data_IF_270862356894
#
_entry.id   IF_270862356894
#
_cell.length_a   1.000
_cell.length_b   1.000
_cell.length_c   1.000
_cell.angle_alpha   90.00
_cell.angle_beta   90.00
_cell.angle_gamma   90.00
#
_symmetry.space_group_name_H-M   'P 1'
#
loop_
_entity.id
_entity.type
_entity.pdbx_description
1 polymer ?
#
# COMPACT_ATOMS: atom_id res chain seq x y z
N UNK A 1 -15.78 6.76 -10.11
CA UNK A 1 -15.74 7.02 -8.74
C UNK A 1 -14.24 6.60 -8.44
N UNK A 2 -13.68 6.92 -7.57
CA UNK A 2 -12.33 6.55 -6.74
C UNK A 2 -12.71 5.79 -5.94
N UNK A 3 -12.21 4.31 -5.61
CA UNK A 3 -12.22 3.15 -4.90
C UNK A 3 -11.57 3.41 -3.91
N UNK A 4 -10.96 3.13 -2.49
CA UNK A 4 -10.34 2.77 -1.81
C UNK A 4 -10.51 1.60 -1.50
N UNK A 5 -9.60 0.31 -0.98
CA UNK A 5 -10.23 -0.56 -0.55
C UNK A 5 -9.25 -1.45 0.57
N UNK A 6 -9.52 -1.37 1.97
CA UNK A 6 -8.82 -1.96 2.77
C UNK A 6 -8.93 -3.16 2.89
N UNK A 7 -8.15 -4.25 2.68
CA UNK A 7 -8.17 -5.86 2.75
C UNK A 7 -8.44 -6.42 3.97
N UNK A 8 -7.52 -5.52 4.96
CA UNK A 8 -6.70 -6.14 6.52
C UNK A 8 -6.46 -4.87 7.13
N UNK A 9 -6.71 -4.88 8.20
CA UNK A 9 -6.00 -3.62 8.96
C UNK A 9 -4.62 -4.58 9.89
N UNK A 10 -4.52 -5.77 9.54
CA UNK A 10 -3.40 -6.31 10.33
C UNK A 10 -1.96 -5.54 9.54
N UNK A 11 -1.18 -5.67 9.94
CA UNK A 11 0.42 -4.32 9.84
C UNK A 11 1.31 -4.96 10.68
N UNK A 12 2.68 -5.30 10.43
CA UNK A 12 3.68 -5.74 11.16
C UNK A 12 4.73 -4.82 11.88
N UNK A 13 4.05 -3.35 11.38
CA UNK A 13 4.77 -2.22 12.04
C UNK A 13 3.54 -1.87 13.26
N UNK A 14 4.21 -0.72 14.03
CA UNK A 14 3.71 -0.49 15.34
C UNK A 14 3.90 1.34 14.83
N UNK A 15 4.02 2.34 14.04
CA UNK A 15 4.39 3.75 14.09
C UNK A 15 3.54 4.28 14.96
N UNK A 16 3.89 5.07 15.77
CA UNK A 16 3.37 6.15 16.66
C UNK A 16 2.21 7.02 16.43
N UNK A 17 2.70 7.42 14.93
CA UNK A 17 1.73 8.10 14.09
C UNK A 17 0.65 7.06 13.42
N UNK A 18 0.29 6.41 13.81
CA UNK A 18 -0.58 5.15 12.84
C UNK A 18 -1.92 5.62 13.48
N UNK A 19 -2.80 5.57 12.47
CA UNK A 19 -4.55 6.15 12.86
C UNK A 19 -5.03 4.72 13.86
N UNK A 20 -4.22 3.63 13.29
CA UNK A 20 -5.40 2.40 13.26
C UNK A 20 -4.75 1.77 15.23
N UNK A 21 -5.52 1.66 15.91
CA UNK A 21 -4.99 1.00 16.92
C UNK A 21 -4.27 -0.56 16.79
N UNK A 22 -3.53 -1.17 18.15
CA UNK A 22 -2.63 -2.22 18.24
C UNK A 22 -3.36 -3.26 18.11
N UNK A 23 -4.64 -3.04 18.47
CA UNK A 23 -5.66 -4.76 18.48
C UNK A 23 -6.13 -4.53 16.81
N UNK A 24 -6.18 -3.67 16.21
CA UNK A 24 -6.81 -3.76 14.77
C UNK A 24 -5.75 -4.15 13.96
N UNK A 25 -4.32 -3.31 14.53
CA UNK A 25 -2.96 -3.80 13.56
C UNK A 25 -2.75 -5.22 14.09
N UNK A 26 -3.05 -5.76 14.83
CA UNK A 26 -3.01 -7.42 15.19
C UNK A 26 -3.92 -8.34 14.34
N UNK A 27 -6.01 -7.38 14.06
CA UNK A 27 -6.50 -8.46 13.66
C UNK A 27 -5.89 -9.07 12.17
N UNK A 28 -6.03 -10.21 11.85
CA UNK A 28 -5.85 -10.61 10.92
C UNK A 28 -7.11 -10.97 10.13
N UNK A 29 -7.84 -10.36 10.47
CA UNK A 29 -9.21 -10.44 9.52
C UNK A 29 -9.37 -9.62 8.69
N UNK A 30 -9.91 -10.23 7.10
CA UNK A 30 -9.60 -9.91 5.84
C UNK A 30 -11.08 -9.78 5.10
N UNK A 31 -11.83 -9.04 4.68
CA UNK A 31 -12.42 -9.18 3.73
C UNK A 31 -13.11 -10.00 3.12
N UNK A 32 -14.37 -10.53 2.91
CA UNK A 32 -15.18 -11.42 1.81
C UNK A 32 -14.83 -11.23 0.78
N UNK A 33 -13.78 -11.83 -0.11
CA UNK A 33 -13.92 -11.98 -1.57
C UNK A 33 -15.04 -11.74 -2.15
N UNK A 34 -16.26 -12.34 -2.25
CA UNK A 34 -17.55 -12.26 -2.32
C UNK A 34 -18.17 -11.08 -2.62
N UNK A 35 -18.29 -10.87 -1.19
CA UNK A 35 -18.76 -9.61 -0.72
C UNK A 35 -18.35 -7.89 -1.38
N UNK A 36 -16.64 -8.20 -1.85
CA UNK A 36 -16.09 -7.41 -2.68
C UNK A 36 -16.84 -7.34 -3.73
N UNK A 37 -16.93 -8.37 -4.71
CA UNK A 37 -17.00 -8.80 -5.79
C UNK A 37 -18.59 -8.20 -6.34
N UNK A 38 -19.96 -7.93 -5.10
CA UNK A 38 -20.89 -7.67 -5.18
C UNK A 38 -21.18 -6.39 -5.09
N UNK A 39 -20.24 -5.84 -4.03
CA UNK A 39 -20.13 -4.34 -3.80
C UNK A 39 -19.49 -3.69 -5.28
N UNK A 40 -18.42 -4.09 -5.54
CA UNK A 40 -17.74 -3.71 -7.23
C UNK A 40 -18.75 -3.76 -8.80
N UNK A 41 -19.93 -5.01 -8.74
CA UNK A 41 -20.72 -4.99 -9.27
C UNK A 41 -21.76 -4.24 -9.15
N UNK A 42 -22.01 -3.52 -8.08
CA UNK A 42 -22.81 -2.71 -7.93
C UNK A 42 -22.54 -1.37 -8.32
N UNK A 43 -21.42 -1.14 -7.92
CA UNK A 43 -20.99 0.42 -8.14
C UNK A 43 -20.67 0.44 -9.74
N UNK A 44 -20.51 -0.20 -10.09
CA UNK A 44 -19.61 -0.55 -11.86
C UNK A 44 -21.06 0.14 -12.51
N UNK A 45 -22.39 -0.66 -11.61
CA UNK A 45 -23.77 -0.34 -12.80
C UNK A 45 -24.21 1.02 -12.77
N UNK A 46 -23.70 1.87 -11.60
CA UNK A 46 -23.82 3.31 -10.87
C UNK A 46 -23.37 4.14 -11.59
N UNK A 47 -21.49 3.76 -11.95
CA UNK A 47 -20.53 5.01 -12.09
C UNK A 47 -19.19 4.40 -12.77
N UNK A 48 -19.02 5.02 -13.61
CA UNK A 48 -17.27 4.66 -14.29
C UNK A 48 -16.11 4.60 -12.94
N UNK A 49 -15.36 3.35 -12.33
CA UNK A 49 -14.36 3.24 -12.08
C UNK A 49 -12.87 3.75 -12.43
N UNK A 50 -12.62 4.91 -11.42
CA UNK A 50 -11.68 5.73 -12.55
C UNK A 50 -10.23 5.43 -12.00
N UNK A 51 -10.57 4.96 -10.20
CA UNK A 51 -9.00 4.90 -9.26
C UNK A 51 -9.52 3.67 -8.50
N UNK A 52 -8.88 2.59 -8.26
CA UNK A 52 -8.54 1.95 -7.57
C UNK A 52 -7.34 1.78 -6.71
N UNK A 53 -7.22 1.78 -5.27
CA UNK A 53 -6.37 2.30 -4.02
C UNK A 53 -6.44 0.24 -3.20
N UNK A 54 -5.25 0.23 -3.28
CA UNK A 54 -5.17 -1.21 -2.26
C UNK A 54 -4.23 -0.06 -1.15
N UNK A 55 -5.14 -0.06 0.69
CA UNK A 55 -4.64 0.32 1.11
C UNK A 55 -4.92 -0.45 2.60
N UNK A 56 -4.16 -0.11 4.03
CA UNK A 56 -5.07 -0.46 5.13
C UNK A 56 -4.37 -1.03 6.10
N UNK A 57 -3.84 -1.75 6.39
CA UNK A 57 -2.45 -2.37 7.32
C UNK A 57 -1.34 -2.64 6.73
N UNK A 58 -0.70 -3.66 6.28
CA UNK A 58 0.35 -3.87 5.55
C UNK A 58 -0.23 -4.88 4.54
N UNK A 59 -0.40 -4.21 3.08
CA UNK A 59 -0.66 -5.20 1.91
C UNK A 59 0.35 -6.51 1.07
N UNK A 60 1.78 -6.00 1.65
CA UNK A 60 3.15 -7.22 1.75
C UNK A 60 2.67 -8.50 2.88
N UNK A 61 1.41 -8.11 3.63
CA UNK A 61 1.68 -9.20 4.81
C UNK A 61 0.39 -10.23 4.11
N UNK A 62 -0.04 -9.62 2.94
CA UNK A 62 -1.26 -10.89 2.59
C UNK A 62 -0.40 -12.05 2.17
N UNK A 63 -1.47 -13.02 2.24
CA UNK A 63 -1.11 -14.53 1.64
C UNK A 63 -1.53 -14.27 0.36
N UNK A 64 0.00 -15.02 -0.25
CA UNK A 64 -0.21 -15.10 -1.96
C UNK A 64 -1.73 -14.76 -3.00
N UNK A 65 -2.24 -16.38 -2.31
CA UNK A 65 -3.58 -16.61 -2.49
C UNK A 65 -5.06 -16.05 -2.63
N UNK A 66 -5.09 -15.15 -1.79
CA UNK A 66 -5.81 -14.28 -1.18
C UNK A 66 -5.62 -12.64 -1.94
N UNK A 67 -4.07 -12.60 -1.78
CA UNK A 67 -3.41 -11.16 -2.53
C UNK A 67 -4.18 -11.45 -4.43
N UNK A 68 -3.84 -12.45 -4.79
CA UNK A 68 -3.95 -12.90 -6.43
C UNK A 68 -5.82 -13.16 -6.03
N UNK A 69 -6.59 -13.43 -5.54
CA UNK A 69 -8.01 -13.35 -4.96
C UNK A 69 -8.75 -12.20 -5.58
N UNK A 70 -8.08 -11.20 -4.76
CA UNK A 70 -8.10 -9.84 -4.81
C UNK A 70 -7.89 -9.28 -6.11
N UNK A 71 -6.94 -8.97 -6.65
CA UNK A 71 -6.25 -9.04 -7.58
C UNK A 71 -7.22 -9.51 -8.90
N UNK A 72 -8.16 -10.40 -8.73
CA UNK A 72 -8.76 -11.23 -9.46
C UNK A 72 -10.56 -10.90 -9.75
N UNK A 73 -10.67 -10.52 -8.48
CA UNK A 73 -11.84 -9.70 -8.09
C UNK A 73 -12.00 -8.67 -8.75
N UNK A 74 -11.10 -7.67 -8.91
CA UNK A 74 -10.76 -6.45 -8.61
C UNK A 74 -11.08 -6.01 -10.44
N UNK A 75 -10.26 -6.97 -11.28
CA UNK A 75 -9.89 -7.60 -12.59
C UNK A 75 -10.83 -7.52 -13.38
N UNK A 76 -12.34 -7.80 -12.82
CA UNK A 76 -13.40 -8.03 -13.25
C UNK A 76 -14.10 -6.69 -13.37
N UNK A 77 -13.82 -5.74 -12.87
CA UNK A 77 -14.41 -4.41 -12.95
C UNK A 77 -13.46 -3.40 -12.85
N UNK A 78 -12.35 -3.28 -13.03
CA UNK A 78 -11.35 -2.25 -13.32
C UNK A 78 -10.31 -2.87 -14.41
N UNK A 79 -9.99 -1.88 -15.29
CA UNK A 79 -8.54 -2.60 -16.54
C UNK A 79 -7.67 -1.81 -16.25
N UNK A 80 -7.46 -0.68 -15.41
CA UNK A 80 -5.85 0.54 -15.38
C UNK A 80 -5.35 -0.31 -14.36
N UNK A 81 -4.05 0.16 -14.22
CA UNK A 81 -2.98 0.02 -13.06
C UNK A 81 -4.40 0.46 -11.79
N UNK A 82 -3.87 -0.81 -10.23
CA UNK A 82 -4.24 -0.96 -8.99
C UNK A 82 -3.29 -0.46 -8.72
N UNK A 83 -3.51 0.99 -7.68
CA UNK A 83 -2.20 1.26 -6.90
C UNK A 83 -2.15 0.25 -5.31
N UNK A 84 -0.90 0.12 -5.18
CA UNK A 84 -0.78 -0.50 -3.78
C UNK A 84 0.02 0.77 -2.37
N UNK A 85 -0.63 1.14 -1.70
CA UNK A 85 0.25 1.59 -0.54
C UNK A 85 0.78 0.47 0.40
N UNK A 86 1.82 0.20 0.53
CA UNK A 86 2.57 -0.27 1.21
C UNK A 86 4.01 0.51 2.37
N UNK A 87 4.25 -0.19 3.50
CA UNK A 87 5.63 0.16 3.98
C UNK A 87 6.22 -0.43 3.33
N UNK A 88 6.32 -1.12 2.64
CA UNK A 88 7.92 -1.91 1.89
C UNK A 88 8.36 -2.98 2.77
N UNK A 89 8.16 -3.24 3.56
CA UNK A 89 8.85 -4.19 4.53
C UNK A 89 8.81 -5.45 4.33
N UNK A 90 7.60 -5.85 3.90
CA UNK A 90 7.62 -7.37 3.40
C UNK A 90 7.37 -7.50 1.46
N UNK A 91 8.11 -8.22 1.03
CA UNK A 91 7.75 -7.58 -0.57
C UNK A 91 7.22 -8.80 -1.04
N UNK A 92 6.20 -8.66 -1.94
CA UNK A 92 5.03 -9.55 -2.75
C UNK A 92 5.88 -9.83 -3.51
N UNK A 93 5.70 -11.13 -4.55
CA UNK A 93 6.04 -11.38 -5.98
C UNK A 93 5.40 -10.52 -6.98
N UNK A 94 3.89 -10.81 -5.82
CA UNK A 94 3.34 -10.08 -7.23
C UNK A 94 2.66 -8.37 -7.25
N UNK A 95 3.55 -7.89 -6.32
CA UNK A 95 3.67 -6.42 -6.30
C UNK A 95 4.41 -5.83 -7.44
N UNK A 96 5.43 -6.77 -8.45
CA UNK A 96 6.02 -6.21 -9.76
C UNK A 96 5.41 -6.86 -10.75
N UNK A 97 4.56 -7.40 -10.74
CA UNK A 97 3.62 -7.19 -12.11
C UNK A 97 3.17 -6.20 -12.75
N UNK A 98 2.58 -6.26 -13.87
CA UNK A 98 2.37 -5.17 -14.65
C UNK A 98 0.65 -4.43 -14.31
N UNK A 99 -0.04 -5.65 -13.23
CA UNK A 99 -0.91 -5.10 -12.83
C UNK A 99 -0.91 -4.06 -11.75
N UNK A 100 0.22 -3.50 -11.42
CA UNK A 100 0.00 -2.66 -9.82
C UNK A 100 1.31 -1.68 -10.15
N UNK A 101 0.39 -0.77 -9.42
CA UNK A 101 1.31 0.80 -9.07
C UNK A 101 1.49 0.66 -8.00
N UNK A 102 3.13 0.98 -7.34
CA UNK A 102 3.60 0.71 -5.92
C UNK A 102 3.29 2.58 -5.43
N UNK A 103 3.06 2.84 -4.60
CA UNK A 103 3.16 3.09 -3.20
C UNK A 103 3.73 3.02 -2.40
N UNK A 104 5.53 3.32 -2.27
CA UNK A 104 5.58 2.87 -0.67
C UNK A 104 5.62 3.72 0.16
N UNK A 105 5.31 4.03 1.59
CA UNK A 105 5.29 4.44 2.40
C UNK A 105 6.32 5.00 3.33
N UNK A 106 7.57 5.93 2.84
CA UNK A 106 8.51 5.94 3.85
C UNK A 106 8.98 7.41 4.06
N UNK A 107 8.97 7.41 5.75
CA UNK A 107 9.01 9.04 6.72
C UNK A 107 10.11 8.74 7.44
N UNK A 108 11.29 7.96 6.52
CA UNK A 108 12.66 8.19 7.64
C UNK A 108 12.46 7.69 8.85
N UNK A 109 13.39 8.19 9.77
CA UNK A 109 13.16 7.82 11.02
C UNK A 109 11.87 8.13 12.01
N UNK A 110 10.82 8.79 11.16
CA UNK A 110 9.60 8.27 11.81
C UNK A 110 9.40 7.36 11.68
N UNK A 111 9.52 6.31 10.49
CA UNK A 111 8.91 4.59 10.47
C UNK A 111 9.92 3.43 11.19
N UNK A 112 8.91 3.12 11.79
CA UNK A 112 9.20 1.82 11.77
C UNK A 112 10.62 0.80 11.07
N UNK A 113 11.78 0.68 11.40
CA UNK A 113 12.45 -0.14 10.39
C UNK A 113 12.75 0.43 8.50
N UNK A 114 12.92 1.65 8.93
CA UNK A 114 13.29 2.54 8.04
C UNK A 114 14.37 1.99 7.02
N UNK A 115 15.38 1.60 7.98
CA UNK A 115 16.51 1.06 6.71
C UNK A 115 16.13 0.03 6.05
N UNK A 116 15.36 -0.74 6.17
CA UNK A 116 15.10 -2.64 5.55
C UNK A 116 14.34 -1.59 4.45
N UNK A 117 13.11 -0.84 4.91
CA UNK A 117 12.48 0.13 3.75
C UNK A 117 13.13 0.62 3.06
N UNK A 118 14.10 1.66 2.97
CA UNK A 118 15.19 1.85 2.37
C UNK A 118 15.83 1.07 1.51
N UNK A 119 16.27 0.32 2.04
CA UNK A 119 17.06 -0.92 1.52
C UNK A 119 15.87 -1.76 0.14
N UNK A 120 15.02 -1.82 0.50
CA UNK A 120 14.03 -2.65 -0.49
C UNK A 120 13.71 -1.39 -1.41
N UNK A 121 13.26 -0.59 -1.43
CA UNK A 121 13.02 0.46 -2.24
C UNK A 121 14.09 0.62 -3.52
N UNK A 122 15.36 0.69 -3.16
CA UNK A 122 16.53 0.33 -3.91
C UNK A 122 16.49 -0.86 -4.53
N UNK A 123 15.80 -1.50 -4.11
CA UNK A 123 16.08 -3.08 -4.96
C UNK A 123 15.39 -3.34 -5.68
N UNK A 124 14.23 -2.17 -5.81
CA UNK A 124 12.74 -2.43 -6.35
C UNK A 124 12.93 -2.59 -8.07
N UNK A 125 12.43 -3.53 -8.54
CA UNK A 125 12.61 -3.76 -9.95
C UNK A 125 11.72 -2.83 -10.98
N UNK A 126 10.67 -2.20 -10.62
CA UNK A 126 9.84 -1.39 -10.64
C UNK A 126 9.97 -0.13 -10.36
N UNK A 127 9.42 1.20 -11.18
CA UNK A 127 9.17 2.40 -10.33
C UNK A 127 8.29 2.43 -9.28
N UNK A 128 8.43 3.40 -8.16
CA UNK A 128 7.81 3.30 -7.06
C UNK A 128 7.37 4.79 -7.17
N UNK A 129 6.04 5.19 -6.33
CA UNK A 129 6.12 6.24 -5.96
C UNK A 129 6.16 6.67 -4.25
N UNK A 130 6.91 7.57 -3.80
CA UNK A 130 7.34 7.41 -2.73
C UNK A 130 5.95 8.58 -1.53
N UNK A 131 5.59 8.32 -0.67
CA UNK A 131 4.78 8.63 -0.01
C UNK A 131 5.50 9.12 1.74
N UNK A 132 5.48 10.26 1.72
CA UNK A 132 6.02 10.99 3.05
C UNK A 132 5.11 11.48 3.99
N UNK A 133 5.04 11.46 5.04
CA UNK A 133 4.18 11.65 6.01
C UNK A 133 4.79 13.50 6.36
N UNK A 134 4.34 14.23 6.62
CA UNK A 134 5.03 15.27 6.94
C UNK A 134 4.99 15.87 8.61
N UNK A 135 6.10 15.57 9.29
CA UNK A 135 5.81 15.41 10.64
C UNK A 135 6.66 16.34 10.95
N UNK A 136 6.60 16.74 12.34
CA UNK A 136 7.90 17.69 12.43
C UNK A 136 8.96 17.49 12.39
N UNK A 137 9.36 16.05 12.91
CA UNK A 137 10.69 15.31 12.33
C UNK A 137 11.25 15.48 11.36
N UNK A 138 10.58 15.30 10.27
CA UNK A 138 10.63 15.45 8.96
C UNK A 138 11.04 17.21 8.54
N UNK A 139 10.22 18.06 8.96
CA UNK A 139 10.35 19.18 8.78
C UNK A 139 11.66 20.06 9.36
N UNK A 140 12.50 18.96 10.23
CA UNK A 140 13.63 19.51 10.90
C UNK A 140 14.75 19.14 9.73
N UNK A 141 14.63 18.27 8.75
CA UNK A 141 15.30 17.55 8.05
C UNK A 141 16.12 18.92 6.58
N UNK A 142 17.47 18.44 6.67
CA UNK A 142 17.83 19.45 5.69
C UNK A 142 17.27 18.45 4.33
N UNK A 143 16.20 20.37 3.56
CA UNK A 143 16.28 19.89 2.33
C UNK A 143 16.68 18.99 1.23
N UNK A 144 17.92 19.47 1.44
CA UNK A 144 19.10 19.07 0.11
C UNK A 144 19.17 17.57 0.56
N UNK A 145 19.44 16.96 1.68
CA UNK A 145 19.85 15.52 1.93
C UNK A 145 18.75 14.69 1.69
N UNK A 146 17.36 15.25 1.42
CA UNK A 146 15.91 15.00 1.35
C UNK A 146 15.90 14.59 -0.23
N UNK A 147 16.42 15.41 -0.97
CA UNK A 147 16.34 15.72 -2.07
C UNK A 147 17.33 14.61 -2.59
N UNK A 148 18.28 14.57 -2.38
CA UNK A 148 19.64 13.41 -2.99
C UNK A 148 19.28 12.14 -2.67
N UNK A 149 18.38 11.80 -1.22
CA UNK A 149 18.16 10.44 -1.10
C UNK A 149 17.03 10.18 -2.15
N UNK A 150 16.66 11.09 -2.46
CA UNK A 150 15.15 10.66 -3.09
C UNK A 150 15.47 10.67 -4.68
N UNK A 151 16.66 11.37 -4.98
CA UNK A 151 17.18 11.35 -6.54
C UNK A 151 18.17 9.88 -6.45
N UNK A 152 18.66 9.07 -5.79
CA UNK A 152 19.36 7.94 -5.72
C UNK A 152 18.44 6.84 -5.67
N UNK A 153 17.04 6.80 -5.61
CA UNK A 153 15.84 5.63 -5.96
C UNK A 153 15.62 5.95 -7.18
#
# INVERSE_FOLDING_TARGET
>A
MNISINPSYFCNFRCDFCYLTPEQLADQKKIDLQRLDDMLAEVKEQDDIHHIDLYGGEIGALKKDYFYGLRDVIRKYYDKDININTNFSMLHDGFFEKDFYLSVSYDFEAREKHELVYKNMMLSPVPIAVLVLVSPTILQKDVDEMIRMFNLC
#
